data_IF_731104290059
#
_entry.id   IF_731104290059
#
_cell.length_a   1.000
_cell.length_b   1.000
_cell.length_c   1.000
_cell.angle_alpha   90.00
_cell.angle_beta   90.00
_cell.angle_gamma   90.00
#
_symmetry.space_group_name_H-M   'P 1'
#
loop_
_entity.id
_entity.type
_entity.pdbx_description
1 polymer ?
#
# COMPACT_ATOMS: atom_id res chain seq x y z
N UNK A 1 -34.18 25.15 -44.82
CA UNK A 1 -34.81 23.45 -44.55
C UNK A 1 -33.11 22.91 -43.84
N UNK A 2 -31.85 23.24 -44.67
CA UNK A 2 -30.74 22.48 -43.85
C UNK A 2 -30.55 23.68 -42.07
N UNK A 3 -30.82 24.38 -41.95
CA UNK A 3 -30.66 24.85 -40.82
C UNK A 3 -31.56 24.69 -39.84
N UNK A 4 -33.00 24.50 -40.12
CA UNK A 4 -33.87 23.59 -38.99
C UNK A 4 -33.14 22.19 -38.67
N UNK A 5 -32.76 21.46 -39.74
CA UNK A 5 -32.09 20.09 -39.41
C UNK A 5 -30.20 20.14 -38.53
N UNK A 6 -30.05 21.26 -38.63
CA UNK A 6 -28.49 20.75 -38.01
C UNK A 6 -28.86 21.75 -36.58
N UNK A 7 -30.03 22.46 -36.25
CA UNK A 7 -30.99 22.86 -35.01
C UNK A 7 -31.35 21.33 -34.46
N UNK A 8 -32.37 20.79 -35.37
CA UNK A 8 -32.76 19.64 -34.10
C UNK A 8 -31.91 18.62 -33.86
N UNK A 9 -30.75 18.48 -35.07
CA UNK A 9 -29.98 17.24 -35.02
C UNK A 9 -28.96 17.84 -33.31
N UNK A 10 -28.39 19.30 -33.08
CA UNK A 10 -27.65 19.91 -32.02
C UNK A 10 -28.73 19.57 -30.62
N UNK A 11 -29.76 19.84 -30.59
CA UNK A 11 -30.70 19.33 -29.77
C UNK A 11 -30.85 18.11 -29.20
N UNK A 12 -31.03 17.40 -30.62
CA UNK A 12 -30.91 16.03 -29.97
C UNK A 12 -29.45 15.48 -29.28
N UNK A 13 -28.66 15.58 -29.62
CA UNK A 13 -27.17 15.67 -29.68
C UNK A 13 -26.59 15.92 -27.92
N UNK A 14 -27.37 17.58 -27.43
CA UNK A 14 -27.25 17.55 -25.97
C UNK A 14 -28.40 17.08 -25.12
N UNK A 15 -29.44 16.44 -25.47
CA UNK A 15 -30.36 15.68 -24.73
C UNK A 15 -29.63 13.91 -24.91
N UNK A 16 -29.13 13.50 -25.60
CA UNK A 16 -28.41 12.44 -25.66
C UNK A 16 -27.58 12.36 -24.35
N UNK A 17 -26.42 13.66 -24.50
CA UNK A 17 -24.94 13.87 -23.85
C UNK A 17 -25.33 13.86 -22.59
N UNK A 18 -26.28 13.91 -21.81
CA UNK A 18 -27.13 14.83 -20.75
C UNK A 18 -27.68 13.10 -20.03
N UNK A 19 -28.32 12.61 -21.13
CA UNK A 19 -28.47 11.13 -20.71
C UNK A 19 -27.72 10.23 -20.05
N UNK A 20 -26.32 10.50 -21.09
CA UNK A 20 -25.32 9.66 -21.34
C UNK A 20 -24.47 9.86 -19.88
N UNK A 21 -24.55 11.03 -19.34
CA UNK A 21 -23.70 11.59 -18.28
C UNK A 21 -24.59 11.31 -17.03
N UNK A 22 -25.88 11.04 -16.78
CA UNK A 22 -26.57 10.70 -15.72
C UNK A 22 -26.25 9.65 -15.64
N UNK A 23 -26.55 8.32 -16.50
CA UNK A 23 -26.27 7.03 -16.79
C UNK A 23 -24.85 7.23 -15.59
N UNK A 24 -23.70 8.05 -16.34
CA UNK A 24 -22.69 7.82 -15.33
C UNK A 24 -22.31 7.89 -14.25
N UNK A 25 -22.96 9.17 -14.02
CA UNK A 25 -23.22 9.22 -12.43
C UNK A 25 -24.13 8.43 -11.57
N UNK A 26 -24.83 7.55 -12.42
CA UNK A 26 -25.99 6.68 -11.83
C UNK A 26 -25.02 5.21 -11.57
N UNK A 27 -24.34 4.94 -12.32
CA UNK A 27 -23.41 3.85 -12.51
C UNK A 27 -22.23 4.15 -11.24
N UNK A 28 -21.84 5.37 -11.45
CA UNK A 28 -21.04 5.38 -10.22
C UNK A 28 -21.34 5.42 -8.81
N UNK A 29 -22.16 6.15 -8.75
CA UNK A 29 -23.17 5.57 -7.14
C UNK A 29 -23.40 4.32 -7.04
N UNK A 30 -23.70 3.61 -7.66
CA UNK A 30 -23.58 2.49 -7.71
C UNK A 30 -22.45 1.42 -7.21
N UNK A 31 -21.51 1.90 -8.11
CA UNK A 31 -20.15 1.40 -7.82
C UNK A 31 -19.61 1.87 -6.16
N UNK A 32 -20.29 3.09 -5.44
CA UNK A 32 -19.73 3.03 -4.55
C UNK A 32 -20.72 2.01 -3.15
N UNK A 33 -21.50 1.36 -3.68
CA UNK A 33 -22.18 0.06 -2.47
C UNK A 33 -20.86 -0.70 -2.41
N UNK A 34 -20.00 -0.74 -3.29
CA UNK A 34 -19.50 -2.01 -3.94
C UNK A 34 -18.14 -1.59 -2.77
N UNK A 35 -17.92 -0.87 -2.03
CA UNK A 35 -16.48 -0.42 -1.29
C UNK A 35 -16.27 -1.83 -0.50
N UNK A 36 -14.92 -1.81 -0.19
CA UNK A 36 -14.72 -3.21 0.38
C UNK A 36 -14.40 -2.19 1.92
N UNK A 37 -14.51 -3.63 2.82
CA UNK A 37 -14.15 -2.65 4.36
C UNK A 37 -12.87 -2.90 4.61
N UNK A 38 -12.31 -1.19 5.26
CA UNK A 38 -10.95 -0.94 5.75
C UNK A 38 -11.01 -0.99 7.13
N UNK A 39 -10.47 -1.97 7.44
CA UNK A 39 -10.07 -2.81 8.98
C UNK A 39 -8.35 -2.40 9.04
N UNK A 40 -7.95 -1.74 10.44
CA UNK A 40 -7.04 -1.76 11.21
C UNK A 40 -7.06 -3.12 12.40
N UNK A 41 -6.67 -4.58 12.46
CA UNK A 41 -6.72 -5.02 13.83
C UNK A 41 -6.30 -4.76 14.42
N UNK A 42 -6.18 -5.15 15.75
CA UNK A 42 -5.25 -5.15 16.91
C UNK A 42 -3.53 -5.24 16.66
N UNK A 43 -2.74 -4.92 16.82
CA UNK A 43 -1.58 -5.16 16.63
C UNK A 43 -1.22 -6.53 17.69
N UNK A 44 -0.76 -7.24 17.44
CA UNK A 44 -0.28 -8.29 18.24
C UNK A 44 1.02 -8.08 18.72
N UNK A 45 2.40 -7.81 17.74
CA UNK A 45 3.24 -7.95 17.96
C UNK A 45 4.10 -7.26 16.90
N UNK A 46 4.41 -5.79 17.39
CA UNK A 46 5.17 -4.74 16.52
C UNK A 46 6.60 -5.32 16.14
N UNK A 47 6.87 -5.48 14.48
CA UNK A 47 8.14 -5.66 14.15
C UNK A 47 9.36 -4.83 14.40
N UNK A 48 9.05 -3.61 14.79
CA UNK A 48 9.90 -2.66 14.82
C UNK A 48 10.03 -2.41 16.63
N UNK A 49 9.50 -2.55 17.25
CA UNK A 49 8.95 -2.95 18.70
C UNK A 49 9.96 -4.28 19.49
N UNK A 50 10.21 -5.40 18.43
CA UNK A 50 10.51 -6.56 18.75
C UNK A 50 12.42 -6.67 18.44
N UNK A 51 12.53 -5.67 17.10
CA UNK A 51 13.39 -5.47 16.57
C UNK A 51 14.36 -4.72 17.02
N UNK A 52 13.34 -3.40 17.40
CA UNK A 52 14.73 -1.95 18.09
C UNK A 52 15.33 -1.42 16.85
N UNK A 53 15.16 -0.84 15.74
CA UNK A 53 15.90 -0.63 15.29
C UNK A 53 16.34 1.21 16.00
N UNK A 54 17.10 1.87 14.83
CA UNK A 54 17.49 3.30 15.10
C UNK A 54 16.61 3.77 14.50
N UNK A 55 15.96 4.91 15.83
CA UNK A 55 15.11 5.96 14.73
C UNK A 55 14.86 6.52 13.79
N UNK A 56 15.68 6.73 13.08
CA UNK A 56 15.89 7.39 11.81
C UNK A 56 15.30 6.02 10.71
N UNK A 57 15.71 4.69 10.70
CA UNK A 57 15.18 3.59 10.34
C UNK A 57 14.23 3.37 10.04
N UNK A 58 13.63 3.43 11.99
CA UNK A 58 12.23 2.65 12.16
C UNK A 58 11.17 4.07 11.29
N UNK A 59 11.53 4.96 11.06
CA UNK A 59 10.59 6.43 10.25
C UNK A 59 10.71 5.92 8.84
N UNK A 60 11.68 5.58 8.38
CA UNK A 60 11.59 4.92 6.72
C UNK A 60 10.66 4.13 6.41
N UNK A 61 10.43 2.74 7.96
CA UNK A 61 10.06 1.56 7.24
C UNK A 61 8.47 1.86 7.69
N UNK A 62 8.11 3.13 8.47
CA UNK A 62 7.08 3.22 8.92
C UNK A 62 6.51 4.43 7.51
N UNK A 63 7.14 4.89 6.76
CA UNK A 63 6.72 6.21 5.96
C UNK A 63 6.87 5.13 4.76
N UNK A 64 7.54 4.15 4.43
CA UNK A 64 7.70 2.67 3.45
C UNK A 64 6.61 1.74 3.20
N UNK A 65 6.60 1.34 4.43
CA UNK A 65 6.27 -0.14 4.73
C UNK A 65 4.74 -0.77 5.44
N UNK A 66 4.74 0.31 6.42
CA UNK A 66 3.36 0.09 7.61
C UNK A 66 1.78 0.29 6.68
N UNK A 67 1.68 1.23 6.00
CA UNK A 67 0.00 1.51 5.23
C UNK A 67 0.15 0.11 4.55
N UNK A 68 0.77 -0.51 3.94
CA UNK A 68 0.14 -2.00 3.32
C UNK A 68 0.92 -3.36 4.21
N UNK A 69 1.73 -3.05 4.81
CA UNK A 69 2.23 -4.44 5.95
C UNK A 69 2.30 -4.29 7.17
N UNK A 70 1.58 -3.70 7.46
CA UNK A 70 0.96 -3.26 8.54
C UNK A 70 -0.71 -3.32 9.47
N UNK A 71 -0.81 -3.30 10.69
CA UNK A 71 -2.47 -2.87 11.09
C UNK A 71 -2.58 -1.79 11.64
N UNK A 72 -1.63 -0.59 10.74
CA UNK A 72 -1.39 0.93 10.94
C UNK A 72 -1.98 1.94 9.81
N UNK A 73 -2.34 1.41 9.21
CA UNK A 73 -2.78 1.61 7.58
C UNK A 73 -3.30 2.87 7.90
N UNK A 74 -2.64 3.76 7.01
CA UNK A 74 -3.86 5.25 7.66
C UNK A 74 -4.27 5.49 6.14
N UNK A 75 -5.63 5.20 6.38
CA UNK A 75 -6.19 5.18 5.10
C UNK A 75 -6.36 6.35 4.16
N UNK A 76 -6.07 6.63 3.37
CA UNK A 76 -6.11 7.97 2.41
C UNK A 76 -8.10 7.96 2.12
N UNK A 77 -7.97 9.32 1.47
CA UNK A 77 -9.56 9.71 1.17
C UNK A 77 -9.58 8.93 0.24
N UNK A 78 -9.11 8.25 -1.17
CA UNK A 78 -9.31 7.73 -1.91
C UNK A 78 -9.49 6.08 -2.19
N UNK A 79 -8.85 5.90 -0.76
CA UNK A 79 -9.40 4.72 -0.43
C UNK A 79 -11.33 4.04 -0.44
N UNK A 80 -11.70 5.55 -0.19
CA UNK A 80 -13.60 5.43 0.08
C UNK A 80 -13.91 5.50 -1.25
N UNK A 81 -13.42 5.74 -2.10
CA UNK A 81 -14.13 5.62 -3.67
C UNK A 81 -14.00 5.09 -4.41
N UNK A 82 -14.92 3.75 -5.04
CA UNK A 82 -14.76 3.30 -5.80
C UNK A 82 -14.40 3.72 -7.44
N UNK A 83 -13.75 3.21 -8.30
CA UNK A 83 -12.92 1.80 -8.14
C UNK A 83 -11.57 2.21 -7.65
N UNK A 84 -11.17 3.11 -7.02
CA UNK A 84 -9.71 3.10 -6.21
C UNK A 84 -9.68 2.71 -5.11
N UNK A 85 -10.79 2.45 -4.49
CA UNK A 85 -11.29 1.66 -3.13
C UNK A 85 -10.80 0.05 -2.96
N UNK A 86 -10.63 -0.41 -4.29
CA UNK A 86 -10.41 -2.05 -4.37
C UNK A 86 -9.38 -2.10 -4.53
N UNK A 87 -8.62 -1.45 -5.49
CA UNK A 87 -7.33 -1.31 -5.28
C UNK A 87 -6.72 -1.26 -4.19
N UNK A 88 -6.68 -0.81 -3.40
CA UNK A 88 -5.93 0.21 -2.30
C UNK A 88 -6.56 -1.05 -1.40
N UNK A 89 -7.94 -1.70 -1.07
CA UNK A 89 -7.89 -2.51 -0.04
C UNK A 89 -6.78 -3.89 -0.39
N UNK A 90 -7.58 -4.33 -1.76
CA UNK A 90 -6.51 -5.54 -2.37
C UNK A 90 -4.80 -5.28 -1.88
N UNK A 91 -4.40 -4.31 -2.26
CA UNK A 91 -3.07 -3.53 -1.72
C UNK A 91 -2.53 -4.46 -0.72
N UNK A 92 -3.60 -3.70 0.36
CA UNK A 92 -3.35 -3.69 1.77
C UNK A 92 -3.27 -5.17 2.18
N UNK A 93 -4.47 -5.86 1.89
CA UNK A 93 -4.71 -7.02 2.20
C UNK A 93 -3.45 -8.13 1.49
N UNK A 94 -3.26 -8.11 0.42
CA UNK A 94 -2.23 -8.64 -0.33
C UNK A 94 -0.73 -8.41 0.40
N UNK A 95 -0.16 -7.06 0.88
CA UNK A 95 0.68 -6.49 1.53
C UNK A 95 0.51 -7.45 3.14
N UNK A 96 -0.42 -7.61 3.95
CA UNK A 96 -0.77 -8.14 4.96
C UNK A 96 -0.45 -9.91 4.87
N UNK A 97 -0.78 -10.35 4.02
CA UNK A 97 -0.79 -11.86 3.38
C UNK A 97 0.61 -12.32 3.08
N UNK A 98 1.61 -11.19 2.71
CA UNK A 98 2.51 -11.57 2.33
C UNK A 98 3.81 -11.53 3.68
N UNK A 99 3.82 -10.40 4.14
CA UNK A 99 4.23 -9.98 5.36
C UNK A 99 3.52 -8.73 5.96
N UNK A 100 3.20 -9.39 7.21
CA UNK A 100 2.68 -8.61 8.16
C UNK A 100 3.38 -7.92 9.45
N UNK A 101 3.76 -7.00 9.28
CA UNK A 101 4.70 -6.53 10.42
C UNK A 101 4.03 -6.31 12.04
N UNK A 102 2.76 -6.29 11.89
CA UNK A 102 2.09 -6.21 13.24
C UNK A 102 1.75 -7.47 13.91
N UNK A 103 2.50 -8.65 13.22
CA UNK A 103 2.23 -9.82 13.64
C UNK A 103 3.41 -10.72 13.24
N UNK A 104 4.12 -9.78 14.46
CA UNK A 104 5.92 -11.16 14.00
C UNK A 104 6.06 -11.61 15.52
N UNK A 105 6.99 -12.65 15.24
CA UNK A 105 6.79 -13.73 15.90
C UNK A 105 7.82 -13.03 17.19
N UNK A 106 7.41 -13.27 18.77
CA UNK A 106 8.33 -12.53 19.50
C UNK A 106 9.90 -13.35 19.51
N UNK A 107 9.71 -14.99 19.04
CA UNK A 107 10.60 -15.78 19.35
C UNK A 107 11.73 -15.93 17.95
N UNK A 108 13.25 -15.75 18.27
CA UNK A 108 14.31 -16.03 17.20
C UNK A 108 14.18 -17.40 16.54
N UNK A 109 13.76 -16.93 15.23
CA UNK A 109 13.31 -18.22 14.42
C UNK A 109 13.57 -18.08 13.33
N UNK A 110 14.16 -19.19 12.43
CA UNK A 110 14.36 -19.14 11.11
C UNK A 110 13.27 -18.23 10.37
N UNK A 111 12.27 -18.25 10.58
CA UNK A 111 10.96 -17.31 10.00
C UNK A 111 11.58 -16.08 10.11
N UNK A 112 11.53 -15.59 11.08
CA UNK A 112 12.19 -14.15 11.27
C UNK A 112 13.46 -13.94 10.16
N UNK A 113 14.47 -14.65 10.59
CA UNK A 113 15.64 -14.63 9.41
C UNK A 113 15.52 -14.56 8.21
N UNK A 114 14.69 -15.31 7.45
CA UNK A 114 14.21 -15.25 6.33
C UNK A 114 13.29 -13.88 5.65
N UNK A 115 12.55 -13.50 6.53
CA UNK A 115 11.70 -12.20 6.35
C UNK A 115 12.74 -10.74 6.25
N UNK A 116 13.60 -11.13 7.24
CA UNK A 116 14.68 -9.89 7.55
C UNK A 116 15.29 -9.75 6.14
N UNK A 117 15.99 -11.13 5.42
CA UNK A 117 16.70 -10.95 4.17
C UNK A 117 15.53 -10.60 3.32
N UNK A 118 14.24 -11.50 3.09
CA UNK A 118 13.38 -10.91 2.03
C UNK A 118 13.37 -9.90 2.03
N UNK A 119 12.47 -8.84 2.94
CA UNK A 119 13.14 -7.69 2.87
C UNK A 119 14.36 -6.65 2.44
N UNK A 120 15.29 -7.27 3.28
CA UNK A 120 16.89 -6.61 2.50
C UNK A 120 16.87 -7.17 0.65
N UNK A 121 16.43 -7.79 0.60
CA UNK A 121 16.81 -8.08 -1.40
C UNK A 121 15.21 -7.17 -1.83
N UNK A 122 14.24 -7.37 -1.36
CA UNK A 122 12.99 -6.21 -1.81
C UNK A 122 13.44 -4.62 -2.26
N UNK A 123 14.04 -4.49 -0.80
CA UNK A 123 14.22 -2.80 -0.85
C UNK A 123 15.49 -2.31 -1.72
N UNK A 124 16.45 -3.48 -1.82
CA UNK A 124 17.52 -3.24 -2.90
C UNK A 124 17.47 -3.59 -4.29
N UNK A 125 16.76 -4.41 -4.07
CA UNK A 125 15.91 -4.32 -5.84
C UNK A 125 14.91 -3.45 -6.14
N UNK A 126 14.36 -2.64 -5.29
CA UNK A 126 13.94 -1.60 -5.64
C UNK A 126 12.45 -2.13 -6.09
N UNK A 127 11.81 -3.14 -5.34
CA UNK A 127 10.88 -3.70 -5.56
C UNK A 127 9.62 -3.23 -4.71
N UNK A 128 10.01 -2.45 -3.52
CA UNK A 128 9.50 -2.32 -2.34
C UNK A 128 10.65 -1.23 -2.24
N UNK A 129 9.49 0.43 -1.36
CA UNK A 129 7.46 0.34 -1.87
C UNK A 129 7.50 0.31 -3.55
N UNK A 130 5.92 -0.22 -4.03
CA UNK A 130 5.94 -0.29 -5.56
C UNK A 130 5.86 0.77 -5.77
N UNK A 131 6.50 1.30 -7.39
CA UNK A 131 6.14 2.73 -8.11
C UNK A 131 4.82 3.11 -8.02
N UNK A 132 3.73 2.35 -8.30
CA UNK A 132 2.42 2.71 -7.88
C UNK A 132 2.02 3.41 -6.96
N UNK A 133 2.81 3.24 -5.46
CA UNK A 133 2.45 3.43 -4.49
C UNK A 133 3.49 4.81 -3.91
N UNK A 134 4.66 4.74 -4.43
CA UNK A 134 5.53 5.95 -4.32
C UNK A 134 4.92 6.85 -5.27
N UNK A 135 4.43 7.18 -6.48
CA UNK A 135 4.58 7.64 -7.30
C UNK A 135 3.34 8.95 -6.36
N UNK A 136 2.06 8.75 -5.23
CA UNK A 136 1.56 9.27 -5.04
C UNK A 136 1.71 9.65 -3.68
N UNK A 137 2.73 8.90 -2.72
CA UNK A 137 3.27 9.16 -1.04
C UNK A 137 4.78 9.17 -1.53
N UNK A 138 5.34 10.64 -0.99
CA UNK A 138 6.24 11.44 -1.32
C UNK A 138 6.86 10.44 -0.42
N UNK A 139 6.50 10.85 0.84
CA UNK A 139 7.20 9.73 1.31
C UNK A 139 8.18 8.61 1.87
N UNK A 140 7.11 8.03 0.89
CA UNK A 140 7.83 6.97 1.01
C UNK A 140 9.00 6.67 -0.30
N UNK A 141 9.25 7.30 -0.87
CA UNK A 141 10.17 7.57 -1.84
C UNK A 141 11.54 7.36 -1.11
N UNK A 142 12.06 6.05 -1.16
CA UNK A 142 13.42 6.17 -0.71
C UNK A 142 14.73 6.40 -1.86
N UNK A 143 15.29 7.28 -0.71
CA UNK A 143 16.72 7.56 -1.80
C UNK A 143 17.67 6.14 -1.85
N UNK A 144 18.61 6.57 -2.95
CA UNK A 144 19.39 4.88 -2.55
C UNK A 144 20.45 4.47 -1.39
N UNK A 145 20.73 5.77 -0.51
CA UNK A 145 21.82 5.96 0.77
C UNK A 145 20.34 5.61 2.08
N UNK A 146 18.95 5.66 1.64
CA UNK A 146 18.14 5.12 2.73
C UNK A 146 17.75 3.60 2.31
N UNK A 147 17.77 3.64 1.15
CA UNK A 147 17.61 1.89 0.77
C UNK A 147 18.90 1.21 1.49
N UNK A 148 19.97 2.08 0.95
CA UNK A 148 21.64 0.97 1.78
C UNK A 148 21.15 0.91 3.54
N UNK A 149 20.74 2.12 3.92
CA UNK A 149 20.25 1.82 5.72
C UNK A 149 19.90 1.29 5.92
N UNK A 150 18.38 0.75 5.45
CA UNK A 150 17.53 0.36 5.83
C UNK A 150 18.13 -1.25 5.93
N UNK A 151 18.07 -1.95 4.41
CA UNK A 151 19.12 -2.88 4.11
C UNK A 151 19.85 -3.61 4.50
N UNK A 152 20.98 -2.48 5.06
CA UNK A 152 22.13 -3.02 5.46
C UNK A 152 21.67 -3.13 7.50
N UNK A 153 20.98 -2.27 8.18
CA UNK A 153 20.18 -2.99 9.24
C UNK A 153 19.29 -3.96 9.17
N UNK A 154 18.49 -4.38 8.32
CA UNK A 154 18.23 -5.85 8.23
C UNK A 154 18.93 -6.89 8.07
N UNK A 155 19.93 -6.81 7.11
CA UNK A 155 20.70 -7.76 7.09
C UNK A 155 22.19 -8.36 8.66
N UNK A 156 22.00 -7.37 9.28
CA UNK A 156 22.65 -6.90 10.46
C UNK A 156 21.87 -7.70 11.36
N UNK A 157 20.81 -7.46 11.89
CA UNK A 157 19.93 -8.00 12.68
C UNK A 157 19.84 -9.78 12.34
N UNK A 158 19.48 -9.61 10.82
CA UNK A 158 19.06 -11.55 10.43
C UNK A 158 20.71 -11.91 10.97
N UNK A 159 22.06 -11.36 11.04
CA UNK A 159 23.42 -11.89 10.96
C UNK A 159 22.95 -12.39 12.66
N UNK A 160 23.17 -11.51 13.18
CA UNK A 160 22.47 -11.46 15.18
C UNK A 160 21.62 -12.23 15.47
N UNK A 161 20.46 -12.45 14.72
CA UNK A 161 19.38 -13.65 14.85
C UNK A 161 20.30 -15.10 14.66
N UNK A 162 20.63 -15.23 13.50
CA UNK A 162 21.57 -16.75 13.31
C UNK A 162 22.51 -16.82 14.56
N UNK A 163 23.46 -15.59 14.69
CA UNK A 163 24.84 -16.24 15.47
C UNK A 163 23.83 -16.49 17.10
N UNK A 164 22.79 -16.29 17.38
CA UNK A 164 22.18 -16.49 18.98
C UNK A 164 21.15 -17.69 18.71
N UNK A 165 20.78 -18.31 17.42
CA UNK A 165 20.53 -19.62 17.00
C UNK A 165 21.14 -20.75 17.43
N UNK A 166 22.71 -20.66 16.47
CA UNK A 166 23.65 -21.34 16.88
C UNK A 166 24.25 -21.75 18.10
N UNK A 167 24.19 -20.97 19.32
CA UNK A 167 24.62 -21.30 20.50
C UNK A 167 23.69 -22.29 21.08
#
# INVERSE_FOLDING_TARGET
MELSLMLAHRISMKSKLKWIFAALLACFGLLQLTNPARTNPPVVSDMLATNAPPPPVAALFRAACYDCHSHETKWPWYSHVAPASWLVVNDVNEGRHHLNLSDWPDAHSDWQVRRLENMSDQIQSGDMPPKKYTAIHADARLTASQRKEMAGWLDARAAQLKAAAGK
#
